data_IF_442557247342
#
_entry.id   IF_442557247342
#
_cell.length_a   1.000
_cell.length_b   1.000
_cell.length_c   1.000
_cell.angle_alpha   90.00
_cell.angle_beta   90.00
_cell.angle_gamma   90.00
#
_symmetry.space_group_name_H-M   'P 1'
#
loop_
_entity.id
_entity.type
_entity.pdbx_description
1 polymer ?
#
# COMPACT_ATOMS: atom_id res chain seq x y z
N UNK A 1 20.52 -15.52 16.30
CA UNK A 1 19.17 -14.59 15.49
C UNK A 1 19.14 -13.56 16.50
N UNK A 2 18.95 -12.40 15.85
CA UNK A 2 18.40 -11.27 16.62
C UNK A 2 16.95 -11.63 16.86
N UNK A 3 16.69 -11.15 18.55
CA UNK A 3 15.56 -11.10 18.70
C UNK A 3 14.91 -10.05 18.34
N UNK A 4 13.25 -10.07 17.82
CA UNK A 4 12.75 -8.38 16.83
C UNK A 4 12.42 -7.64 18.42
N UNK A 5 13.13 -6.65 18.51
CA UNK A 5 12.82 -5.95 19.19
C UNK A 5 11.32 -5.01 19.50
N UNK A 6 10.94 -5.01 20.51
CA UNK A 6 9.20 -4.76 20.52
C UNK A 6 9.25 -3.25 19.74
N UNK A 7 8.60 -2.80 19.10
CA UNK A 7 8.63 -1.47 18.08
C UNK A 7 8.27 -0.19 18.68
N UNK A 8 9.42 0.04 19.40
CA UNK A 8 9.71 1.64 20.31
C UNK A 8 9.64 2.65 19.40
N UNK A 9 8.44 3.27 19.37
CA UNK A 9 8.92 4.22 18.37
C UNK A 9 9.95 5.42 18.44
N UNK A 10 10.80 5.27 20.09
CA UNK A 10 11.56 6.07 19.98
C UNK A 10 13.12 5.28 20.50
N UNK A 11 12.88 4.00 20.23
CA UNK A 11 13.89 3.04 21.01
C UNK A 11 14.07 3.16 22.40
N UNK A 12 15.36 2.89 22.97
CA UNK A 12 15.56 2.91 24.63
C UNK A 12 16.07 4.76 24.40
N UNK A 13 15.43 5.30 24.20
CA UNK A 13 15.70 7.03 24.53
C UNK A 13 15.00 7.18 25.89
N UNK A 14 15.42 8.17 26.79
CA UNK A 14 14.82 8.30 27.73
C UNK A 14 13.93 9.58 27.74
N UNK A 15 12.70 9.92 28.86
CA UNK A 15 11.67 10.31 28.19
C UNK A 15 12.30 12.16 27.97
N UNK A 16 13.42 12.89 28.74
CA UNK A 16 13.86 13.84 28.77
C UNK A 16 14.49 14.20 27.05
N UNK A 17 14.94 13.35 27.05
CA UNK A 17 15.83 13.47 25.51
C UNK A 17 14.76 13.29 24.75
N UNK A 18 13.33 12.19 24.77
CA UNK A 18 12.65 11.78 23.48
C UNK A 18 11.51 13.56 23.43
N UNK A 19 11.51 13.77 24.54
CA UNK A 19 11.15 15.42 24.81
C UNK A 19 11.43 16.64 24.14
N UNK A 20 12.84 16.50 24.33
CA UNK A 20 13.89 17.74 23.31
C UNK A 20 13.95 17.27 22.04
N UNK A 21 13.86 16.71 21.12
CA UNK A 21 13.40 15.55 19.77
C UNK A 21 12.10 16.83 19.50
N UNK A 22 10.51 16.42 20.24
CA UNK A 22 9.40 16.36 20.15
C UNK A 22 8.87 17.93 20.29
N UNK A 23 9.97 18.80 20.81
CA UNK A 23 9.70 20.45 21.01
C UNK A 23 10.33 20.77 19.78
N UNK A 24 11.10 19.74 19.47
CA UNK A 24 11.38 20.55 17.80
C UNK A 24 11.19 20.14 16.35
N UNK A 25 9.68 19.38 16.75
CA UNK A 25 9.32 18.80 15.81
C UNK A 25 9.77 18.03 15.01
N UNK A 26 10.45 17.43 15.70
CA UNK A 26 11.99 16.28 15.26
C UNK A 26 10.55 14.89 15.56
N UNK A 27 10.14 13.97 14.26
CA UNK A 27 10.00 12.39 14.79
C UNK A 27 10.68 11.66 15.16
N UNK A 28 10.30 10.36 15.52
CA UNK A 28 10.42 8.95 15.33
C UNK A 28 11.58 8.84 14.13
N UNK A 29 12.28 7.47 14.16
CA UNK A 29 12.79 6.84 13.05
C UNK A 29 11.48 6.47 11.99
N UNK A 30 11.83 6.43 10.69
CA UNK A 30 10.27 5.55 9.89
C UNK A 30 10.91 3.97 10.67
N UNK A 31 10.25 3.38 10.49
CA UNK A 31 10.05 2.05 10.47
C UNK A 31 10.76 1.47 8.90
N UNK A 32 11.38 0.43 9.01
CA UNK A 32 11.91 -0.18 7.57
C UNK A 32 10.79 -0.72 7.03
N UNK A 33 9.74 -1.41 7.27
CA UNK A 33 8.67 -2.05 7.50
C UNK A 33 7.50 -0.85 6.64
N UNK A 34 7.84 0.23 6.86
CA UNK A 34 6.64 1.41 6.12
C UNK A 34 7.21 1.94 4.68
N UNK A 35 6.89 2.17 3.83
CA UNK A 35 7.11 2.83 2.45
C UNK A 35 7.10 4.55 2.65
N UNK A 36 8.07 5.13 2.11
CA UNK A 36 7.74 6.31 1.92
C UNK A 36 6.52 7.21 1.51
N UNK A 37 6.14 6.79 1.11
CA UNK A 37 4.46 7.53 0.91
C UNK A 37 3.73 7.32 2.11
N UNK A 38 3.60 5.86 2.72
CA UNK A 38 2.68 5.35 4.00
C UNK A 38 3.33 6.16 5.12
N UNK A 39 4.92 6.83 4.90
CA UNK A 39 5.36 7.47 6.12
C UNK A 39 5.03 8.93 6.22
N UNK A 40 4.79 9.47 4.98
CA UNK A 40 4.42 10.83 4.97
C UNK A 40 3.22 10.99 5.53
N UNK A 41 2.44 10.22 5.32
CA UNK A 41 1.05 10.33 6.13
C UNK A 41 1.19 10.46 7.60
N UNK A 42 1.97 9.83 8.36
CA UNK A 42 2.39 10.17 9.64
C UNK A 42 2.86 11.19 9.86
N UNK A 43 4.16 11.38 9.11
CA UNK A 43 4.52 13.10 8.85
C UNK A 43 3.50 14.25 8.92
N UNK A 44 2.40 13.88 8.20
CA UNK A 44 1.35 15.18 8.33
C UNK A 44 0.65 14.75 9.59
N UNK A 45 0.55 13.80 10.25
CA UNK A 45 -0.36 13.53 11.46
C UNK A 45 0.14 14.08 13.02
N UNK A 46 1.75 14.02 12.54
CA UNK A 46 2.60 14.53 13.70
C UNK A 46 2.90 15.60 13.39
N UNK A 47 2.71 16.95 12.53
CA UNK A 47 3.10 17.90 12.26
C UNK A 47 3.11 18.17 13.81
N UNK A 48 4.48 19.58 13.88
CA UNK A 48 4.56 20.35 15.09
C UNK A 48 3.69 21.45 15.17
N UNK A 49 3.14 22.03 14.52
CA UNK A 49 1.98 23.07 14.12
C UNK A 49 0.66 22.36 14.20
N UNK A 50 -0.18 22.47 14.80
CA UNK A 50 -1.32 22.46 15.20
C UNK A 50 -2.41 22.97 13.72
N UNK A 51 -2.03 23.58 13.42
CA UNK A 51 -2.93 23.90 12.24
C UNK A 51 -2.36 23.70 10.93
N UNK A 52 -0.91 22.70 10.73
CA UNK A 52 -0.87 22.04 9.83
C UNK A 52 -0.99 20.87 9.74
N UNK A 53 -1.71 20.03 11.16
CA UNK A 53 -2.05 18.62 10.82
C UNK A 53 -3.33 18.82 9.90
N UNK A 54 -3.11 17.25 9.54
CA UNK A 54 -4.10 16.93 8.45
C UNK A 54 -5.18 16.57 9.57
N UNK A 55 -6.46 16.95 9.09
CA UNK A 55 -7.91 16.38 9.61
C UNK A 55 -7.76 15.00 9.60
N UNK A 56 -8.51 14.15 11.32
CA UNK A 56 -8.90 13.11 11.16
C UNK A 56 -9.47 12.45 10.03
N UNK A 57 -11.10 13.30 9.78
CA UNK A 57 -11.44 12.54 8.20
C UNK A 57 -10.57 12.71 6.98
N UNK A 58 -9.52 13.51 6.93
CA UNK A 58 -8.03 13.05 5.60
C UNK A 58 -7.28 12.05 6.15
N UNK A 59 -6.69 11.58 7.17
CA UNK A 59 -6.75 10.85 7.79
C UNK A 59 -7.19 9.49 7.18
N UNK A 60 -8.72 9.09 7.32
CA UNK A 60 -9.31 7.86 7.32
C UNK A 60 -9.50 7.60 5.98
N UNK A 61 -9.51 9.01 4.96
CA UNK A 61 -9.49 8.75 3.07
C UNK A 61 -8.41 8.59 3.19
N UNK A 62 -7.11 8.88 3.33
CA UNK A 62 -5.74 8.21 3.25
C UNK A 62 -5.30 7.14 3.22
N UNK A 63 -5.56 6.69 4.78
CA UNK A 63 -5.65 5.14 4.72
C UNK A 63 -6.42 4.05 4.22
N UNK A 64 -7.84 4.37 3.96
CA UNK A 64 -8.74 3.84 3.07
C UNK A 64 -8.06 3.70 1.75
N UNK A 65 -7.09 4.73 1.34
CA UNK A 65 -6.58 4.72 -0.05
C UNK A 65 -5.50 4.03 -0.09
N UNK A 66 -4.70 4.06 1.02
CA UNK A 66 -3.20 3.04 1.13
C UNK A 66 -4.02 1.61 0.92
N UNK A 67 -4.81 1.01 2.00
CA UNK A 67 -4.85 -0.16 2.25
C UNK A 67 -5.75 -0.52 0.58
N UNK A 68 -6.46 0.25 -0.20
CA UNK A 68 -6.47 -0.26 -1.24
C UNK A 68 -5.96 -0.44 -2.30
N UNK A 69 -4.60 0.29 -2.05
CA UNK A 69 -3.62 0.10 -3.15
C UNK A 69 -2.67 -1.03 -2.79
N UNK A 70 -2.63 -1.45 -1.39
CA UNK A 70 -1.90 -2.42 -1.11
C UNK A 70 -2.37 -3.56 -2.16
N UNK A 71 -3.72 -3.63 -2.30
CA UNK A 71 -4.15 -5.15 -3.06
C UNK A 71 -4.24 -5.19 -4.64
N UNK A 72 -3.92 -4.15 -5.35
CA UNK A 72 -3.30 -3.50 -6.65
C UNK A 72 -1.94 -4.41 -6.99
N UNK A 73 -1.12 -4.20 -5.68
CA UNK A 73 0.43 -4.68 -5.42
C UNK A 73 0.29 -6.85 -5.34
N UNK A 74 -0.98 -7.15 -4.63
CA UNK A 74 -0.77 -8.44 -4.51
C UNK A 74 -1.67 -8.57 -5.62
N UNK A 75 -2.17 -8.58 -6.47
CA UNK A 75 -2.63 -9.02 -8.09
C UNK A 75 -1.59 -8.90 -8.71
N UNK A 76 -0.27 -8.24 -8.53
CA UNK A 76 0.68 -7.70 -9.59
C UNK A 76 1.60 -9.10 -9.08
N UNK A 77 1.70 -9.49 -8.39
CA UNK A 77 2.48 -10.99 -7.89
C UNK A 77 2.34 -12.08 -8.42
N UNK A 78 0.31 -12.37 -9.03
CA UNK A 78 0.10 -13.39 -9.83
C UNK A 78 -0.28 -12.84 -10.90
N UNK A 79 -0.12 -11.58 -11.14
CA UNK A 79 0.00 -11.11 -12.71
C UNK A 79 1.30 -10.61 -13.23
N UNK A 80 1.58 -11.10 -14.67
CA UNK A 80 2.45 -11.36 -15.39
C UNK A 80 2.93 -9.26 -15.45
N UNK A 81 4.09 -8.50 -14.82
CA UNK A 81 4.48 -7.43 -15.42
C UNK A 81 3.61 -6.93 -16.44
N UNK A 82 2.80 -5.65 -16.56
CA UNK A 82 2.31 -4.89 -17.87
C UNK A 82 3.52 -4.29 -18.76
N UNK A 83 4.48 -5.15 -18.69
CA UNK A 83 5.78 -4.58 -19.63
C UNK A 83 6.18 -5.95 -20.41
N UNK A 84 5.33 -6.41 -20.98
CA UNK A 84 5.54 -6.90 -22.66
C UNK A 84 4.61 -7.50 -22.73
N UNK A 85 3.50 -6.66 -23.12
CA UNK A 85 1.97 -7.60 -24.28
C UNK A 85 2.94 -7.46 -25.45
N UNK A 86 3.87 -9.13 -25.76
CA UNK A 86 4.03 -9.59 -26.98
C UNK A 86 2.59 -9.19 -27.68
N UNK A 87 2.54 -8.45 -28.62
CA UNK A 87 1.41 -7.93 -29.63
C UNK A 87 0.83 -9.04 -30.40
N UNK A 88 1.89 -10.27 -30.98
CA UNK A 88 1.86 -11.76 -31.70
C UNK A 88 0.74 -12.41 -30.76
N UNK A 89 0.67 -12.19 -28.86
CA UNK A 89 -0.05 -13.08 -28.15
C UNK A 89 -1.48 -12.80 -28.68
N UNK A 90 -1.72 -11.39 -28.16
CA UNK A 90 -3.40 -10.98 -28.16
C UNK A 90 -4.24 -11.63 -29.25
N UNK A 91 -3.94 -11.86 -30.44
CA UNK A 91 -4.87 -12.89 -31.68
C UNK A 91 -5.02 -13.62 -30.59
N UNK A 92 -4.41 -14.60 -30.06
CA UNK A 92 -4.61 -15.71 -29.56
C UNK A 92 -5.67 -15.95 -28.53
N UNK A 93 -4.98 -15.10 -27.51
CA UNK A 93 -6.02 -15.19 -26.24
C UNK A 93 -7.28 -14.33 -26.56
N UNK A 94 -7.66 -13.75 -27.91
CA UNK A 94 -8.87 -13.04 -28.07
C UNK A 94 -9.80 -14.62 -28.44
N UNK A 95 -8.86 -15.16 -29.63
CA UNK A 95 -9.35 -16.28 -29.76
C UNK A 95 -9.60 -17.48 -28.98
N UNK A 96 -9.08 -17.41 -27.84
CA UNK A 96 -9.86 -18.60 -26.78
C UNK A 96 -10.97 -18.01 -25.77
N UNK A 97 -10.49 -16.95 -25.83
CA UNK A 97 -11.98 -16.45 -25.12
C UNK A 97 -13.39 -16.39 -25.67
N UNK A 98 -13.10 -15.94 -26.89
CA UNK A 98 -14.20 -16.25 -27.99
C UNK A 98 -14.56 -17.52 -27.91
N UNK A 99 -13.60 -18.49 -28.02
CA UNK A 99 -14.06 -20.13 -28.44
C UNK A 99 -14.94 -20.68 -26.63
N UNK A 100 -14.39 -20.20 -25.54
CA UNK A 100 -14.67 -20.29 -24.55
C UNK A 100 -16.52 -19.40 -23.93
N UNK A 101 -16.49 -18.41 -24.66
CA UNK A 101 -17.55 -17.86 -24.77
C UNK A 101 -18.34 -18.62 -25.28
N UNK A 102 -18.41 -19.61 -26.41
CA UNK A 102 -19.04 -19.95 -27.64
C UNK A 102 -19.84 -21.75 -27.04
N UNK A 103 -18.56 -22.12 -26.26
CA UNK A 103 -18.70 -23.04 -25.20
C UNK A 103 -20.13 -22.95 -24.54
N UNK A 104 -19.65 -22.01 -23.90
CA UNK A 104 -20.06 -21.68 -22.60
C UNK A 104 -22.07 -21.37 -22.72
N UNK A 105 -22.13 -20.22 -24.27
CA UNK A 105 -23.50 -20.57 -24.49
C UNK A 105 -23.75 -21.34 -25.19
N UNK A 106 -23.48 -22.76 -25.93
CA UNK A 106 -23.76 -24.00 -26.62
C UNK A 106 -24.22 -24.82 -25.33
N UNK A 107 -23.45 -24.83 -24.42
CA UNK A 107 -23.68 -25.77 -23.00
C UNK A 107 -24.81 -24.94 -22.54
N UNK A 108 -25.08 -23.93 -22.65
CA UNK A 108 -26.79 -23.28 -21.97
C UNK A 108 -28.21 -23.83 -22.55
N UNK A 109 -27.95 -24.70 -23.85
CA UNK A 109 -28.98 -24.89 -24.89
C UNK A 109 -29.39 -26.19 -24.32
N UNK A 110 -28.79 -26.89 -23.81
CA UNK A 110 -29.72 -28.68 -23.18
C UNK A 110 -29.94 -28.25 -21.98
N UNK A 111 -31.57 -27.36 -22.32
CA UNK A 111 -32.72 -27.63 -21.08
C UNK A 111 -33.78 -28.84 -21.84
#
# INVERSE_FOLDING_TARGET
>A
GKVPQPYMPWGRQQNSVVKHYVVRGILSAQPTTCEVYQWDLVRKMCGFDLEKRIKISIVVDELTRLANNSDKYAVSMYSPPAKFVDLEYIPQLISADRNLLSRLRNASEWK
#
